data_IF_790385016697
#
_entry.id   IF_790385016697
#
_cell.length_a   1.000
_cell.length_b   1.000
_cell.length_c   1.000
_cell.angle_alpha   90.00
_cell.angle_beta   90.00
_cell.angle_gamma   90.00
#
_symmetry.space_group_name_H-M   'P 1'
#
loop_
_entity.id
_entity.type
_entity.pdbx_description
1 polymer ?
#
# COMPACT_ATOMS: atom_id res chain seq x y z
N UNK A 1 32.41 -25.50 -12.90
CA UNK A 1 32.06 -25.49 -14.61
C UNK A 1 30.51 -25.65 -14.47
N UNK A 2 29.73 -24.13 -14.61
CA UNK A 2 28.31 -24.57 -14.71
C UNK A 2 27.91 -24.82 -15.78
N UNK A 3 27.37 -26.01 -15.95
CA UNK A 3 26.27 -26.74 -16.85
C UNK A 3 25.31 -25.69 -17.41
N UNK A 4 25.20 -24.92 -18.85
CA UNK A 4 24.26 -24.69 -19.53
C UNK A 4 23.26 -25.04 -19.22
N UNK A 5 21.97 -24.68 -18.29
CA UNK A 5 21.20 -25.25 -17.89
C UNK A 5 20.17 -26.10 -19.33
N UNK A 6 19.97 -27.07 -19.59
CA UNK A 6 19.21 -27.52 -20.37
C UNK A 6 18.00 -26.71 -20.74
N UNK A 7 17.85 -26.55 -22.05
CA UNK A 7 16.88 -25.37 -22.25
C UNK A 7 15.67 -26.04 -22.18
N UNK A 8 15.40 -27.33 -22.30
CA UNK A 8 14.18 -28.17 -21.37
C UNK A 8 13.35 -27.36 -20.05
N UNK A 9 15.12 -27.88 -19.33
CA UNK A 9 14.41 -26.79 -18.19
C UNK A 9 13.97 -25.65 -17.65
N UNK A 10 14.85 -24.72 -18.67
CA UNK A 10 14.44 -23.09 -18.51
C UNK A 10 13.08 -23.08 -19.23
N UNK A 11 12.81 -23.67 -20.27
CA UNK A 11 11.49 -23.80 -20.64
C UNK A 11 10.23 -24.42 -20.28
N UNK A 12 10.59 -25.40 -19.28
CA UNK A 12 8.99 -25.74 -18.82
C UNK A 12 8.65 -25.72 -17.67
N UNK A 13 8.60 -24.08 -17.26
CA UNK A 13 7.65 -23.05 -16.37
C UNK A 13 6.77 -22.68 -18.20
N UNK A 14 7.15 -22.70 -19.05
CA UNK A 14 6.13 -22.06 -20.10
C UNK A 14 4.89 -23.22 -20.21
N UNK A 15 5.42 -24.50 -19.80
CA UNK A 15 4.31 -25.67 -20.25
C UNK A 15 3.05 -25.87 -19.17
N UNK A 16 2.99 -24.85 -18.22
CA UNK A 16 2.09 -24.70 -17.24
C UNK A 16 1.42 -23.79 -17.05
N UNK A 17 -0.02 -23.91 -16.45
CA UNK A 17 -1.33 -22.56 -16.80
C UNK A 17 -0.42 -21.09 -15.81
N UNK A 18 0.40 -21.50 -14.56
CA UNK A 18 1.27 -20.53 -13.86
C UNK A 18 1.76 -19.44 -14.54
N UNK A 19 2.30 -19.63 -15.65
CA UNK A 19 2.64 -18.40 -16.96
C UNK A 19 1.38 -17.36 -16.98
N UNK A 20 0.75 -17.59 -17.68
CA UNK A 20 -0.64 -16.95 -17.79
C UNK A 20 -1.34 -16.16 -16.66
N UNK A 21 -1.16 -16.86 -15.28
CA UNK A 21 -2.00 -16.31 -14.39
C UNK A 21 -1.11 -15.07 -14.24
N UNK A 22 0.52 -15.03 -14.13
CA UNK A 22 1.72 -13.98 -14.19
C UNK A 22 1.32 -12.40 -15.21
N UNK A 23 0.64 -12.72 -16.41
CA UNK A 23 0.60 -12.31 -17.49
C UNK A 23 -0.38 -11.08 -16.69
N UNK A 24 -1.42 -12.46 -16.56
CA UNK A 24 -2.68 -11.72 -16.12
C UNK A 24 -3.04 -10.97 -15.19
N UNK A 25 -2.00 -11.37 -13.76
CA UNK A 25 -2.03 -10.37 -13.05
C UNK A 25 -1.34 -8.81 -13.03
N UNK A 26 -0.06 -9.07 -13.83
CA UNK A 26 0.89 -8.02 -14.70
C UNK A 26 0.13 -6.82 -15.21
N UNK A 27 -0.69 -7.62 -16.20
CA UNK A 27 -1.55 -6.74 -17.21
C UNK A 27 -3.16 -6.22 -16.35
N UNK A 28 -3.29 -6.71 -15.20
CA UNK A 28 -4.54 -6.20 -14.79
C UNK A 28 -4.05 -5.58 -13.22
N UNK A 29 -2.34 -5.52 -13.24
CA UNK A 29 -1.82 -4.67 -12.60
C UNK A 29 -1.73 -3.35 -13.37
N UNK A 30 -0.45 -3.34 -14.63
CA UNK A 30 -0.19 -2.34 -15.32
C UNK A 30 -2.24 -1.48 -15.89
N UNK A 31 -3.10 -2.22 -16.15
CA UNK A 31 -4.84 -1.62 -15.94
C UNK A 31 -4.81 -0.80 -15.13
N UNK A 32 -4.63 -1.12 -13.77
CA UNK A 32 -5.18 -0.85 -12.71
C UNK A 32 -3.92 0.44 -12.60
N UNK A 33 -3.57 0.72 -12.81
CA UNK A 33 -2.13 1.79 -12.84
C UNK A 33 -2.36 2.81 -13.93
N UNK A 34 -2.14 2.23 -14.91
CA UNK A 34 -2.46 2.98 -15.82
C UNK A 34 -3.89 4.02 -16.52
N UNK A 35 -4.77 3.24 -15.74
CA UNK A 35 -6.43 3.66 -16.14
C UNK A 35 -6.78 4.89 -15.35
N UNK A 36 -5.80 5.12 -14.48
CA UNK A 36 -6.17 6.11 -13.30
C UNK A 36 -7.26 5.93 -12.40
N UNK A 37 -7.53 5.06 -12.35
CA UNK A 37 -9.17 4.95 -11.73
C UNK A 37 -8.64 5.21 -10.01
N UNK A 38 -7.52 5.00 -9.04
CA UNK A 38 -7.61 5.36 -8.34
C UNK A 38 -7.08 6.31 -7.75
N UNK A 39 -6.89 7.31 -8.83
CA UNK A 39 -6.63 9.18 -8.75
C UNK A 39 -8.36 9.44 -8.87
N UNK A 40 -9.16 8.70 -9.91
CA UNK A 40 -10.31 9.15 -10.30
C UNK A 40 -10.99 9.21 -8.54
N UNK A 41 -10.86 7.47 -8.32
CA UNK A 41 -11.89 7.60 -6.71
C UNK A 41 -10.65 8.48 -5.72
N UNK A 42 -9.81 8.72 -5.48
CA UNK A 42 -8.95 9.98 -4.79
C UNK A 42 -10.14 11.14 -5.09
N UNK A 43 -10.09 11.06 -5.96
CA UNK A 43 -10.81 12.87 -6.62
C UNK A 43 -12.25 13.11 -5.99
N UNK A 44 -13.15 11.53 -6.21
CA UNK A 44 -14.23 11.48 -5.97
C UNK A 44 -14.70 11.62 -4.37
N UNK A 45 -13.59 11.01 -3.67
CA UNK A 45 -13.04 11.30 -2.55
C UNK A 45 -12.86 12.77 -1.64
N UNK A 46 -12.27 13.42 -2.48
CA UNK A 46 -11.89 14.66 -1.88
C UNK A 46 -13.36 15.33 -2.33
N UNK A 47 -13.76 15.47 -3.25
CA UNK A 47 -14.81 16.06 -3.74
C UNK A 47 -16.42 15.94 -2.64
N UNK A 48 -16.33 14.75 -2.38
CA UNK A 48 -17.51 14.66 -1.57
C UNK A 48 -17.17 14.57 0.11
N UNK A 49 -16.04 14.81 0.35
CA UNK A 49 -15.64 15.13 1.76
C UNK A 49 -15.15 16.47 2.34
N UNK A 50 -14.68 17.25 1.10
CA UNK A 50 -14.65 18.76 1.15
C UNK A 50 -15.91 19.65 1.60
N UNK A 51 -17.01 19.24 1.20
CA UNK A 51 -18.29 20.06 1.73
C UNK A 51 -18.45 19.96 3.02
N UNK A 52 -18.01 18.38 3.73
CA UNK A 52 -18.22 18.31 5.05
C UNK A 52 -17.25 18.60 5.56
N UNK A 53 -15.94 18.78 5.45
CA UNK A 53 -15.22 19.51 6.49
C UNK A 53 -15.01 21.15 5.92
N UNK A 54 -15.92 21.85 5.56
CA UNK A 54 -15.82 23.01 5.46
C UNK A 54 -17.26 23.39 5.67
N UNK A 55 -18.43 22.60 6.22
CA UNK A 55 -19.51 23.01 7.35
C UNK A 55 -18.70 22.66 8.64
N UNK A 56 -17.67 21.83 9.35
CA UNK A 56 -17.39 21.69 10.07
C UNK A 56 -16.29 22.59 10.71
N UNK A 57 -16.02 23.65 10.28
CA UNK A 57 -14.82 24.64 10.10
C UNK A 57 -13.15 23.69 10.24
N UNK A 58 -13.21 22.52 9.49
CA UNK A 58 -11.87 22.00 9.77
C UNK A 58 -11.16 22.05 8.53
N UNK A 59 -10.02 22.30 8.39
CA UNK A 59 -9.08 22.97 7.46
C UNK A 59 -8.69 21.78 6.13
N UNK A 60 -9.64 22.13 5.21
CA UNK A 60 -9.47 21.05 3.81
C UNK A 60 -7.76 20.40 3.89
N UNK A 61 -7.09 21.03 4.23
CA UNK A 61 -5.21 20.58 4.27
C UNK A 61 -5.10 19.07 5.29
N UNK A 62 -6.39 19.02 6.30
CA UNK A 62 -6.02 17.41 6.97
C UNK A 62 -6.76 16.34 6.39
N UNK A 63 -7.79 17.00 6.11
CA UNK A 63 -8.46 15.73 4.63
C UNK A 63 -7.69 15.32 3.90
N UNK A 64 -6.56 16.07 2.85
CA UNK A 64 -5.56 16.00 1.67
C UNK A 64 -4.39 15.08 2.88
N UNK A 65 -4.30 15.11 4.06
CA UNK A 65 -2.92 14.72 5.05
C UNK A 65 -3.80 13.03 5.30
N UNK A 66 -4.83 12.90 5.79
CA UNK A 66 -5.55 11.48 6.20
C UNK A 66 -5.24 10.83 4.86
N UNK A 67 -6.02 10.99 3.62
CA UNK A 67 -5.90 10.76 2.16
C UNK A 67 -4.50 9.82 1.69
N UNK A 68 -3.46 11.00 2.08
CA UNK A 68 -2.08 11.01 2.16
C UNK A 68 -1.59 9.76 2.84
N UNK A 69 -1.75 9.48 3.96
CA UNK A 69 -1.27 9.40 5.26
C UNK A 69 -2.02 7.64 5.35
N UNK A 70 -3.22 7.93 4.09
CA UNK A 70 -4.11 6.24 4.65
C UNK A 70 -3.80 5.51 3.45
N UNK A 71 -2.24 6.13 2.12
CA UNK A 71 -2.28 5.44 1.07
C UNK A 71 -1.53 4.25 1.19
N UNK A 72 -0.76 4.00 2.88
CA UNK A 72 0.33 3.28 2.61
C UNK A 72 0.21 2.16 3.96
N UNK A 73 -0.92 2.33 5.25
CA UNK A 73 -1.33 1.34 5.99
C UNK A 73 -1.52 0.07 5.14
N UNK A 74 -0.92 -1.38 5.68
CA UNK A 74 -1.23 -2.71 5.30
C UNK A 74 -1.99 -3.32 6.73
N UNK A 75 -2.76 -3.90 6.42
CA UNK A 75 -3.64 -4.91 7.50
C UNK A 75 -3.24 -6.58 7.36
N UNK A 76 -2.83 -6.78 5.68
CA UNK A 76 -2.82 -8.22 5.42
C UNK A 76 -1.10 -8.29 4.63
N UNK A 77 -0.52 -9.33 5.39
CA UNK A 77 0.60 -9.82 4.67
C UNK A 77 1.11 -9.46 3.76
N UNK A 78 0.21 -9.67 2.76
CA UNK A 78 0.17 -9.38 0.72
C UNK A 78 -0.05 -8.67 0.70
N UNK A 79 -0.23 -7.42 1.19
CA UNK A 79 -0.99 -6.27 0.75
C UNK A 79 0.09 -5.19 0.65
N UNK A 80 1.37 -4.80 1.77
CA UNK A 80 2.69 -4.44 1.25
C UNK A 80 3.57 -5.50 0.47
N UNK A 81 3.88 -4.68 0.01
CA UNK A 81 5.21 -5.20 -0.88
C UNK A 81 6.70 -4.94 -0.08
N UNK A 82 6.65 -4.16 0.66
CA UNK A 82 7.74 -4.14 1.66
C UNK A 82 7.82 -5.29 2.62
N UNK A 83 7.11 -6.07 3.41
CA UNK A 83 6.71 -7.25 4.15
C UNK A 83 6.85 -7.99 2.69
N UNK A 84 6.54 -8.41 2.12
CA UNK A 84 7.02 -9.55 0.95
C UNK A 84 8.38 -9.27 0.77
N UNK A 85 9.27 -8.44 0.69
CA UNK A 85 10.39 -8.17 0.59
C UNK A 85 11.03 -8.62 1.50
N UNK A 86 10.58 -8.12 2.99
CA UNK A 86 11.27 -8.54 4.28
C UNK A 86 11.21 -10.05 4.45
N UNK A 87 9.85 -10.70 4.34
CA UNK A 87 9.65 -12.34 4.32
C UNK A 87 10.69 -12.96 3.55
N UNK A 88 10.46 -12.86 2.08
CA UNK A 88 11.23 -13.88 1.40
C UNK A 88 12.90 -13.39 1.16
N UNK A 89 13.33 -12.38 1.74
CA UNK A 89 14.83 -11.79 2.48
C UNK A 89 15.67 -12.88 3.31
N UNK A 90 14.27 -12.92 4.01
CA UNK A 90 14.67 -13.97 5.24
C UNK A 90 14.39 -15.20 5.15
N UNK A 91 14.45 -15.76 3.69
CA UNK A 91 14.21 -16.85 3.55
C UNK A 91 13.18 -17.29 4.22
N UNK A 92 11.97 -17.18 4.33
CA UNK A 92 10.36 -16.86 5.01
C UNK A 92 10.81 -17.91 6.77
N UNK A 93 11.77 -17.35 7.30
CA UNK A 93 12.45 -17.98 8.33
C UNK A 93 12.47 -16.55 9.60
N UNK A 94 12.61 -15.39 9.11
CA UNK A 94 12.58 -14.55 9.89
C UNK A 94 11.77 -14.13 11.27
N UNK A 95 10.42 -14.38 10.08
CA UNK A 95 9.11 -14.03 11.28
C UNK A 95 8.17 -14.78 10.60
N UNK A 96 7.12 -15.07 11.39
CA UNK A 96 5.78 -15.77 10.88
C UNK A 96 4.43 -14.91 10.34
N UNK A 97 3.92 -15.18 9.49
CA UNK A 97 2.85 -14.50 9.29
C UNK A 97 1.71 -13.61 10.43
N UNK A 98 1.89 -14.67 11.33
CA UNK A 98 1.19 -14.11 13.10
C UNK A 98 1.82 -12.62 13.18
N UNK A 99 2.99 -13.44 13.57
CA UNK A 99 4.16 -11.64 13.90
C UNK A 99 4.06 -11.12 12.83
N UNK A 100 3.59 -10.86 11.53
CA UNK A 100 3.94 -9.81 10.79
C UNK A 100 2.40 -8.98 11.18
N UNK A 101 1.07 -9.89 10.96
CA UNK A 101 -0.04 -9.54 11.50
C UNK A 101 -0.42 -8.09 12.17
N UNK A 102 0.28 -8.98 13.75
CA UNK A 102 0.52 -7.93 14.72
C UNK A 102 1.62 -6.45 14.54
N UNK A 103 2.08 -6.94 13.71
CA UNK A 103 3.51 -5.51 13.19
C UNK A 103 2.35 -4.70 12.70
N UNK A 104 1.75 -5.21 11.79
CA UNK A 104 0.88 -4.55 10.60
C UNK A 104 -0.48 -3.39 11.36
N UNK A 105 -0.84 -4.11 12.30
CA UNK A 105 -2.13 -3.43 13.37
C UNK A 105 -1.46 -2.49 14.48
N UNK A 106 -0.07 -2.87 15.04
CA UNK A 106 0.46 -1.81 15.34
C UNK A 106 1.24 -0.99 14.62
N UNK A 107 1.64 -0.81 13.85
CA UNK A 107 1.61 -0.11 12.65
C UNK A 107 0.98 0.78 12.11
N UNK A 108 -0.44 0.63 11.99
CA UNK A 108 -1.85 1.51 11.61
C UNK A 108 -2.23 1.97 12.68
N UNK A 109 -1.97 1.84 14.22
CA UNK A 109 -2.22 2.32 15.50
C UNK A 109 -1.50 3.57 15.07
N UNK A 110 -0.23 3.16 15.61
CA UNK A 110 0.65 4.38 15.72
C UNK A 110 0.62 5.38 14.48
N UNK A 111 0.51 5.17 12.88
CA UNK A 111 -0.13 5.96 12.14
C UNK A 111 -0.95 6.74 12.40
N UNK A 112 -2.23 6.52 13.27
CA UNK A 112 -3.55 7.08 13.93
C UNK A 112 -2.75 8.00 14.49
N UNK A 113 -2.10 7.48 15.70
CA UNK A 113 -1.60 8.37 16.69
C UNK A 113 -1.00 9.56 15.99
N UNK A 114 -0.11 9.54 15.00
CA UNK A 114 0.88 10.56 14.47
C UNK A 114 -0.25 11.26 13.64
N UNK A 115 -1.16 10.98 13.09
CA UNK A 115 -2.31 11.74 12.70
C UNK A 115 -2.98 13.03 13.36
N UNK A 116 -3.34 12.32 14.74
CA UNK A 116 -3.77 13.25 15.70
C UNK A 116 -2.86 13.70 16.19
N UNK A 117 -1.57 13.38 16.67
CA UNK A 117 -0.49 14.18 17.26
C UNK A 117 0.11 15.37 16.57
N UNK A 118 -0.32 15.10 14.88
CA UNK A 118 0.11 15.89 14.10
C UNK A 118 -0.46 17.25 14.15
N UNK A 119 -1.81 17.21 14.34
CA UNK A 119 -2.82 18.35 14.32
C UNK A 119 -2.71 19.43 15.51
N UNK A 120 -1.83 18.94 16.49
CA UNK A 120 -1.96 20.35 17.36
C UNK A 120 -0.13 20.88 16.72
N UNK A 121 0.30 19.70 16.50
CA UNK A 121 1.78 20.26 15.87
C UNK A 121 1.55 21.76 15.06
N UNK A 122 0.54 21.40 13.92
CA UNK A 122 -0.18 22.17 12.71
C UNK A 122 -0.56 23.73 13.68
N UNK A 123 -1.43 23.26 14.79
CA UNK A 123 -1.78 24.68 15.21
C UNK A 123 -0.49 25.80 15.89
N UNK A 124 0.20 25.01 16.51
CA UNK A 124 1.36 25.78 17.25
C UNK A 124 2.15 26.17 15.65
N UNK A 125 2.11 25.79 14.45
CA UNK A 125 3.07 26.54 13.64
C UNK A 125 2.20 27.74 12.80
N UNK A 126 0.76 27.91 13.36
CA UNK A 126 0.28 28.70 12.73
C UNK A 126 -0.40 28.27 11.29
N UNK A 127 -0.34 27.10 10.82
CA UNK A 127 -0.92 26.36 9.46
C UNK A 127 -2.17 26.45 9.83
N UNK A 128 -2.86 26.07 10.60
CA UNK A 128 -3.74 25.58 10.87
C UNK A 128 -4.53 26.74 12.20
N UNK A 129 -5.75 27.26 11.21
CA UNK A 129 -6.36 28.63 11.74
C UNK A 129 -7.30 28.17 13.15
#
# INVERSE_FOLDING_TARGET
MYGHPNPSVALSGFSNAVWLYIIFALLLGAAITTSGLMYRVSLHLLRTLLPLFESLNIDPWILIFIVLLSADPFFVSYQSEVYLAAYYTSNEKGFTHAQGRKMAFLYCSVVIIIIFASIPFWRMIGLLG
#
